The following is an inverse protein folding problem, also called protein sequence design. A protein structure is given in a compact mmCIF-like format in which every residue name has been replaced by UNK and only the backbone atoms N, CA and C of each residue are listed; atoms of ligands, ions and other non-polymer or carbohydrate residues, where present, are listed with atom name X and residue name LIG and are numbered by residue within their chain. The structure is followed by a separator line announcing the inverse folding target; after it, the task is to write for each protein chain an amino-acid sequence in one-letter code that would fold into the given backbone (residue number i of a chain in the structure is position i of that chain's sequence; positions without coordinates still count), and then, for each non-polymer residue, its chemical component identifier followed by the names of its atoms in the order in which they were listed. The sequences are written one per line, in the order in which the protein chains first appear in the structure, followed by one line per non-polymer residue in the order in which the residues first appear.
data_IF_650790856673
#
_entry.id   IF_650790856673
#
_cell.length_a   1.000
_cell.length_b   1.000
_cell.length_c   1.000
_cell.angle_alpha   90.00
_cell.angle_beta   90.00
_cell.angle_gamma   90.00
#
_symmetry.space_group_name_H-M   'P 1'
#
loop_
_entity.id
_entity.type
_entity.pdbx_description
1 polymer ?
#
# COMPACT_ATOMS: atom_id res chain seq x y z
N UNK A 1 7.60 47.67 18.08
CA UNK A 1 9.22 46.67 17.20
C UNK A 1 9.01 45.36 17.43
N UNK A 2 8.69 44.09 16.68
CA UNK A 2 8.53 43.16 16.99
C UNK A 2 9.87 42.74 16.38
N UNK A 3 11.19 42.15 17.20
CA UNK A 3 12.15 41.48 16.92
C UNK A 3 11.61 40.25 16.58
N UNK A 4 11.71 39.70 15.20
CA UNK A 4 11.55 38.66 14.45
C UNK A 4 12.96 37.95 14.80
N UNK A 5 13.46 36.60 15.71
CA UNK A 5 13.97 35.56 15.57
C UNK A 5 15.45 35.89 14.87
N UNK A 6 16.73 35.60 15.62
CA UNK A 6 17.66 35.46 15.32
C UNK A 6 18.18 33.23 15.12
N UNK A 7 17.75 33.38 14.12
CA UNK A 7 17.61 31.68 14.04
C UNK A 7 19.31 31.73 13.53
N UNK A 8 20.32 31.38 14.36
CA UNK A 8 21.74 31.43 13.90
C UNK A 8 21.62 30.01 13.50
N UNK A 9 22.32 29.61 12.58
CA UNK A 9 22.78 28.31 11.53
C UNK A 9 23.83 27.82 12.87
N UNK A 10 23.24 27.26 13.80
CA UNK A 10 24.40 26.36 14.68
C UNK A 10 23.83 26.07 16.29
N UNK A 11 24.14 24.62 16.18
CA UNK A 11 23.54 23.93 17.28
C UNK A 11 22.43 23.20 16.67
N UNK A 12 21.90 22.27 15.56
CA UNK A 12 21.82 21.15 15.49
C UNK A 12 22.67 19.66 15.95
N UNK A 13 22.18 19.90 17.08
CA UNK A 13 22.99 18.80 17.95
C UNK A 13 22.67 17.42 17.00
N UNK A 14 23.76 16.52 16.93
CA UNK A 14 23.59 15.47 16.47
C UNK A 14 22.93 14.69 17.43
N UNK A 15 21.46 14.28 16.87
CA UNK A 15 20.37 13.20 17.50
C UNK A 15 21.51 11.94 18.09
N UNK A 16 21.91 12.07 19.40
CA UNK A 16 22.88 11.22 19.98
C UNK A 16 21.99 9.57 19.39
N UNK A 17 23.35 9.15 18.92
CA UNK A 17 23.23 7.96 18.24
C UNK A 17 22.17 7.11 19.22
N UNK A 18 20.57 7.40 19.49
CA UNK A 18 19.84 6.20 20.27
C UNK A 18 19.82 5.11 19.48
N UNK A 19 20.56 4.23 20.20
CA UNK A 19 20.27 2.64 19.72
C UNK A 19 18.69 1.70 19.33
N UNK A 20 18.32 2.48 20.11
CA UNK A 20 16.33 2.68 20.14
C UNK A 20 16.18 3.31 19.01
N UNK A 21 16.36 3.82 18.11
CA UNK A 21 16.25 4.72 17.12
C UNK A 21 16.35 3.73 15.50
N UNK A 22 17.32 2.92 15.76
CA UNK A 22 18.49 1.89 14.73
C UNK A 22 16.96 1.05 14.39
N UNK A 23 16.74 0.46 15.29
CA UNK A 23 15.44 -0.67 15.12
C UNK A 23 14.15 0.11 14.33
N UNK A 24 14.20 1.13 14.50
CA UNK A 24 12.56 2.23 13.70
C UNK A 24 12.93 2.30 13.19
N UNK A 25 14.26 2.89 11.84
CA UNK A 25 14.66 3.32 11.09
C UNK A 25 14.48 2.03 10.01
N UNK A 26 14.77 1.04 10.14
CA UNK A 26 15.09 -0.29 10.07
C UNK A 26 13.39 -0.85 9.41
N UNK A 27 12.57 -1.22 10.54
CA UNK A 27 10.84 -1.28 9.96
C UNK A 27 10.25 -0.22 9.04
N UNK A 28 10.71 1.05 8.77
CA UNK A 28 10.16 2.03 8.42
C UNK A 28 10.19 2.70 6.67
N UNK A 29 11.47 1.05 6.45
CA UNK A 29 11.42 1.28 4.80
C UNK A 29 11.19 -0.13 4.24
N UNK A 30 9.92 0.47 3.73
CA UNK A 30 9.01 -0.53 2.76
C UNK A 30 9.70 -1.22 1.90
N UNK A 31 10.29 -2.48 2.46
CA UNK A 31 10.64 -3.27 1.60
C UNK A 31 9.19 -3.83 0.75
N UNK A 32 10.00 -3.41 -1.13
CA UNK A 32 9.74 -3.96 -1.95
C UNK A 32 8.90 -4.99 -1.90
N UNK A 33 7.58 -5.30 -1.79
CA UNK A 33 6.67 -6.40 -1.74
C UNK A 33 6.34 -6.50 -3.38
N UNK A 34 6.67 -7.43 -3.87
CA UNK A 34 6.18 -8.51 -5.05
C UNK A 34 4.77 -8.19 -4.51
N UNK A 35 3.88 -7.42 -4.97
CA UNK A 35 2.66 -7.36 -5.06
C UNK A 35 1.97 -8.14 -6.32
N UNK A 36 2.35 -9.51 -6.28
CA UNK A 36 1.11 -10.37 -7.21
C UNK A 36 -0.65 -9.68 -6.68
N UNK A 37 -0.73 -9.24 -6.92
CA UNK A 37 -2.57 -8.96 -6.67
C UNK A 37 -3.25 -10.12 -7.53
N UNK A 38 -3.46 -10.62 -6.50
CA UNK A 38 -4.97 -11.77 -6.51
C UNK A 38 -6.13 -11.04 -7.78
N UNK A 39 -6.44 -11.40 -9.01
CA UNK A 39 -7.35 -11.00 -9.63
C UNK A 39 -8.80 -11.41 -8.97
N UNK A 40 -9.10 -10.46 -8.35
CA UNK A 40 -11.05 -11.09 -8.33
C UNK A 40 -11.73 -11.78 -8.89
N UNK A 41 -11.68 -11.21 -10.38
CA UNK A 41 -12.50 -11.43 -11.23
C UNK A 41 -11.80 -12.08 -12.55
N UNK A 42 -12.03 -12.99 -13.20
CA UNK A 42 -11.73 -13.09 -14.84
C UNK A 42 -11.38 -12.03 -15.86
N UNK A 43 -10.60 -11.34 -16.14
CA UNK A 43 -10.56 -10.21 -17.43
C UNK A 43 -11.72 -10.03 -18.40
N UNK A 44 -12.30 -10.85 -19.10
CA UNK A 44 -13.49 -11.19 -20.00
C UNK A 44 -14.80 -12.03 -19.01
N UNK A 45 -15.09 -11.13 -18.34
CA UNK A 45 -16.46 -11.18 -17.25
C UNK A 45 -17.50 -12.08 -17.88
N UNK A 46 -18.00 -11.51 -19.15
CA UNK A 46 -19.06 -11.05 -19.42
C UNK A 46 -19.07 -12.47 -20.94
N UNK A 47 -18.00 -13.01 -21.25
CA UNK A 47 -17.75 -14.02 -22.32
C UNK A 47 -18.10 -15.40 -21.18
N UNK A 48 -16.98 -15.13 -19.64
CA UNK A 48 -16.94 -16.20 -19.29
C UNK A 48 -18.50 -16.60 -18.69
N UNK A 49 -19.34 -15.78 -18.15
CA UNK A 49 -20.91 -15.99 -18.19
C UNK A 49 -21.60 -16.46 -19.16
N UNK A 50 -21.54 -16.07 -20.35
CA UNK A 50 -21.95 -16.65 -21.34
C UNK A 50 -21.76 -17.93 -21.81
N UNK A 51 -20.11 -18.18 -21.64
CA UNK A 51 -19.97 -19.51 -22.00
C UNK A 51 -20.12 -20.49 -21.66
N UNK A 52 -19.90 -20.22 -20.34
CA UNK A 52 -19.62 -21.21 -19.13
C UNK A 52 -21.15 -21.75 -18.69
N UNK A 53 -20.85 -23.90 -19.29
CA UNK A 53 -21.77 -24.17 -19.12
C UNK A 53 -22.75 -23.96 -17.36
N UNK A 54 -21.54 -24.06 -16.43
CA UNK A 54 -22.38 -23.22 -14.84
C UNK A 54 -23.17 -22.47 -14.41
N UNK A 55 -23.14 -21.12 -15.59
CA UNK A 55 -23.96 -20.04 -15.98
C UNK A 55 -25.32 -19.99 -16.55
N UNK A 56 -25.11 -20.83 -17.45
CA UNK A 56 -25.81 -21.23 -18.62
C UNK A 56 -27.16 -22.33 -17.92
N UNK A 57 -26.86 -22.84 -16.93
CA UNK A 57 -27.55 -23.80 -16.35
C UNK A 57 -28.38 -22.99 -15.20
N UNK A 58 -27.73 -21.99 -14.54
CA UNK A 58 -28.35 -21.42 -13.46
C UNK A 58 -28.75 -20.14 -14.23
N UNK A 59 -29.10 -19.97 -15.19
CA UNK A 59 -29.35 -18.36 -15.80
C UNK A 59 -30.57 -18.48 -16.21
N UNK A 60 -31.36 -19.54 -16.74
CA UNK A 60 -32.86 -20.25 -16.77
C UNK A 60 -33.30 -19.66 -15.41
N UNK A 61 -34.79 -19.42 -15.26
CA UNK A 61 -35.36 -19.57 -13.66
C UNK A 61 -35.38 -21.28 -13.46
N UNK A 62 -34.28 -21.83 -12.83
CA UNK A 62 -35.15 -22.93 -12.24
C UNK A 62 -36.35 -23.19 -11.68
N UNK A 63 -36.36 -24.30 -11.81
CA UNK A 63 -38.49 -24.75 -11.77
C UNK A 63 -38.84 -23.81 -10.18
#
# INVERSE_FOLDING_TARGET
MNDFGSMGPGNMMPPSFNPMCQGLFEHQMPKPRLAFKMPRVVPDQKNKFQTDDLFKRLSRESD
#
